data_IF_639912843605
#
_entry.id   IF_639912843605
#
_cell.length_a   1.000
_cell.length_b   1.000
_cell.length_c   1.000
_cell.angle_alpha   90.00
_cell.angle_beta   90.00
_cell.angle_gamma   90.00
#
_symmetry.space_group_name_H-M   'P 1'
#
loop_
_entity.id
_entity.type
_entity.pdbx_description
1 polymer ?
#
# COMPACT_ATOMS: atom_id res chain seq x y z
N UNK A 1 -31.57 -43.50 75.58
CA UNK A 1 -32.32 -42.85 74.56
C UNK A 1 -31.88 -41.76 74.14
N UNK A 2 -30.75 -42.09 73.48
CA UNK A 2 -29.80 -41.01 72.39
C UNK A 2 -30.68 -40.51 70.67
N UNK A 3 -30.53 -39.24 71.03
CA UNK A 3 -31.16 -38.38 70.02
C UNK A 3 -30.28 -38.20 69.09
N UNK A 4 -29.55 -38.76 67.87
CA UNK A 4 -29.20 -38.54 66.88
C UNK A 4 -29.27 -36.90 66.29
N UNK A 5 -28.67 -36.21 66.39
CA UNK A 5 -28.74 -34.83 65.52
C UNK A 5 -28.15 -35.11 64.03
N UNK A 6 -28.83 -34.85 62.89
CA UNK A 6 -27.81 -35.21 61.53
C UNK A 6 -27.85 -34.37 61.13
N UNK A 7 -26.98 -33.11 61.42
CA UNK A 7 -26.53 -31.94 60.70
C UNK A 7 -26.36 -31.96 59.04
N UNK A 8 -27.41 -31.30 58.33
CA UNK A 8 -27.08 -31.22 56.90
C UNK A 8 -26.54 -29.85 56.74
N UNK A 9 -24.77 -30.05 55.80
CA UNK A 9 -24.37 -28.85 55.25
C UNK A 9 -24.52 -29.24 53.99
N UNK A 10 -24.86 -27.87 53.82
CA UNK A 10 -25.17 -27.44 52.30
C UNK A 10 -24.50 -26.03 51.76
N UNK A 11 -23.51 -27.36 50.71
CA UNK A 11 -22.81 -26.81 50.03
C UNK A 11 -22.85 -25.98 49.11
N UNK A 12 -22.93 -24.57 49.21
CA UNK A 12 -23.13 -23.09 47.88
C UNK A 12 -22.07 -23.05 46.94
N UNK A 13 -22.20 -23.99 46.18
CA UNK A 13 -21.11 -23.98 44.90
C UNK A 13 -21.53 -21.94 44.38
N UNK A 14 -20.40 -21.53 44.73
CA UNK A 14 -20.64 -19.81 44.00
C UNK A 14 -19.79 -19.55 42.39
N UNK A 15 -20.49 -20.35 41.19
CA UNK A 15 -20.48 -19.93 40.07
C UNK A 15 -19.93 -18.73 39.77
N UNK A 16 -18.74 -18.57 39.54
CA UNK A 16 -17.82 -17.57 38.86
C UNK A 16 -17.91 -17.35 37.67
N UNK A 17 -19.27 -16.55 37.08
CA UNK A 17 -19.19 -16.25 35.62
C UNK A 17 -18.29 -15.18 35.28
N UNK A 18 -17.07 -15.77 34.53
CA UNK A 18 -16.04 -15.29 33.48
C UNK A 18 -17.20 -14.36 32.50
N UNK A 19 -17.57 -12.74 32.56
CA UNK A 19 -17.35 -11.87 32.13
C UNK A 19 -16.43 -12.13 30.83
N UNK A 20 -16.54 -12.48 29.82
CA UNK A 20 -15.83 -12.27 28.91
C UNK A 20 -16.48 -11.45 27.99
N UNK A 21 -15.79 -9.78 28.49
CA UNK A 21 -16.09 -8.86 27.73
C UNK A 21 -15.34 -8.99 26.31
N UNK A 22 -16.03 -8.60 25.06
CA UNK A 22 -15.29 -9.05 23.65
C UNK A 22 -14.56 -7.41 23.85
N UNK A 23 -13.12 -8.08 23.29
CA UNK A 23 -12.49 -6.60 23.37
C UNK A 23 -12.93 -6.06 22.08
N UNK A 24 -13.85 -4.66 22.30
CA UNK A 24 -14.28 -3.66 21.44
C UNK A 24 -12.62 -3.55 20.46
N UNK A 25 -12.60 -3.72 19.55
CA UNK A 25 -11.66 -3.52 18.59
C UNK A 25 -11.83 -2.14 18.31
N UNK A 26 -10.56 -1.32 18.86
CA UNK A 26 -10.37 -0.01 18.77
C UNK A 26 -10.19 0.30 17.09
N UNK A 27 -10.84 1.22 16.84
CA UNK A 27 -11.15 1.74 15.04
C UNK A 27 -10.11 2.64 15.79
N UNK A 28 -8.75 2.74 14.93
CA UNK A 28 -8.08 3.64 15.14
C UNK A 28 -8.95 5.10 14.31
N UNK A 29 -8.11 6.09 14.66
CA UNK A 29 -8.98 7.30 14.09
C UNK A 29 -8.01 7.38 12.27
N UNK A 30 -8.63 7.86 11.60
CA UNK A 30 -8.35 8.19 10.39
C UNK A 30 -6.66 8.51 10.60
N UNK A 31 -5.61 8.39 9.56
CA UNK A 31 -4.53 9.11 10.05
C UNK A 31 -4.74 10.40 9.06
N UNK A 32 -4.03 11.56 9.97
CA UNK A 32 -4.01 12.99 9.38
C UNK A 32 -4.17 13.07 7.89
N UNK A 33 -4.41 13.43 6.50
CA UNK A 33 -4.04 14.04 5.39
C UNK A 33 -3.01 14.75 5.41
N UNK A 34 -2.25 14.69 4.71
CA UNK A 34 -0.83 15.55 4.79
C UNK A 34 -1.30 16.90 3.91
N UNK A 35 -0.87 17.93 4.69
CA UNK A 35 -1.23 19.63 3.90
C UNK A 35 -0.31 19.31 2.45
N UNK A 36 0.66 19.20 2.17
CA UNK A 36 0.99 18.32 1.07
C UNK A 36 1.45 17.28 0.58
N UNK A 37 1.05 16.83 -0.37
CA UNK A 37 1.56 15.15 -1.17
C UNK A 37 2.79 15.52 -1.56
N UNK A 38 3.94 14.62 -0.40
CA UNK A 38 5.22 13.79 -1.02
C UNK A 38 5.54 12.86 -1.39
N UNK A 39 6.44 12.36 -2.49
CA UNK A 39 7.24 11.63 -2.63
C UNK A 39 8.07 11.11 -1.56
N UNK A 40 7.99 10.11 -0.94
CA UNK A 40 8.51 10.29 0.54
C UNK A 40 9.89 8.57 0.55
N UNK A 41 9.65 7.90 -0.42
CA UNK A 41 10.68 6.57 -1.11
C UNK A 41 10.07 6.56 -2.85
N UNK A 42 11.28 6.27 -3.43
CA UNK A 42 11.05 6.25 -4.83
C UNK A 42 11.17 7.36 -5.26
N UNK A 43 10.89 7.42 -6.63
CA UNK A 43 10.19 6.09 -7.76
C UNK A 43 11.75 4.88 -7.98
N UNK A 44 11.77 4.04 -7.88
CA UNK A 44 12.05 2.89 -7.65
C UNK A 44 11.63 1.68 -8.44
N UNK A 45 12.64 0.57 -9.23
CA UNK A 45 12.42 -0.24 -10.35
C UNK A 45 11.85 -1.44 -9.52
N UNK A 46 10.70 -2.20 -9.13
CA UNK A 46 10.29 -3.46 -8.41
C UNK A 46 10.85 -4.31 -9.25
N UNK A 47 10.30 -4.77 -10.61
CA UNK A 47 10.42 -5.94 -11.17
C UNK A 47 10.62 -5.33 -12.97
N UNK A 48 11.55 -5.75 -13.82
CA UNK A 48 11.55 -5.35 -15.20
C UNK A 48 11.49 -7.10 -15.71
N UNK A 49 10.90 -7.52 -16.75
CA UNK A 49 11.47 -8.26 -17.50
C UNK A 49 11.28 -7.61 -19.15
N UNK A 50 11.73 -8.28 -20.23
CA UNK A 50 11.99 -7.57 -21.89
C UNK A 50 10.27 -6.97 -21.96
N UNK A 51 9.08 -7.12 -21.42
CA UNK A 51 7.45 -6.28 -21.79
C UNK A 51 7.22 -6.37 -21.00
N UNK A 52 7.54 -6.14 -19.64
CA UNK A 52 7.02 -5.85 -18.75
C UNK A 52 8.14 -5.03 -17.52
N UNK A 53 6.93 -3.83 -16.72
CA UNK A 53 8.16 -3.35 -15.59
C UNK A 53 7.01 -3.06 -14.58
N UNK A 54 7.29 -2.96 -13.45
CA UNK A 54 6.74 -2.43 -11.96
C UNK A 54 7.44 -0.85 -11.47
N UNK A 55 7.06 -0.10 -11.03
CA UNK A 55 7.83 1.20 -10.89
C UNK A 55 6.94 1.21 -9.17
N UNK A 56 7.85 1.35 -8.59
CA UNK A 56 6.72 1.39 -7.40
C UNK A 56 7.17 3.12 -6.47
N UNK A 57 6.69 3.82 -5.33
CA UNK A 57 7.03 4.60 -4.40
C UNK A 57 5.88 4.69 -3.83
N UNK A 58 6.11 5.68 -2.90
CA UNK A 58 5.61 5.80 -1.38
C UNK A 58 5.21 7.21 -1.28
N UNK A 59 4.08 7.70 -1.04
CA UNK A 59 3.65 8.82 -0.14
C UNK A 59 3.30 9.00 1.11
N UNK A 60 3.38 10.58 1.43
CA UNK A 60 2.55 10.66 2.73
C UNK A 60 1.12 10.30 2.23
N UNK A 61 0.05 10.36 3.47
CA UNK A 61 -1.22 9.85 3.03
C UNK A 61 -2.02 11.04 2.65
N UNK A 62 -2.16 11.17 1.01
CA UNK A 62 -2.84 11.96 0.16
C UNK A 62 -4.53 12.32 0.54
N UNK A 63 -5.03 11.39 1.21
CA UNK A 63 -6.18 11.59 2.06
C UNK A 63 -7.65 11.54 0.70
N UNK A 64 -8.39 12.10 1.14
CA UNK A 64 -9.46 12.00 -0.05
C UNK A 64 -10.44 11.18 -0.56
N UNK A 65 -10.76 10.77 -1.63
CA UNK A 65 -10.95 9.78 -2.20
C UNK A 65 -10.41 7.90 -1.52
N UNK A 66 -11.13 7.39 -1.46
CA UNK A 66 -10.65 6.21 -1.33
C UNK A 66 -10.03 5.48 -2.14
N UNK A 67 -10.30 5.44 -3.29
CA UNK A 67 -9.33 5.12 -4.63
C UNK A 67 -8.60 6.34 -5.24
N UNK A 68 -7.49 6.08 -4.98
CA UNK A 68 -6.17 7.05 -5.93
C UNK A 68 -5.81 5.59 -7.40
N UNK A 69 -5.32 6.75 -8.10
CA UNK A 69 -4.27 6.10 -8.94
C UNK A 69 -2.98 6.47 -8.71
N UNK A 70 -2.00 5.20 -8.96
CA UNK A 70 -0.69 5.73 -9.45
C UNK A 70 -0.40 5.59 -10.70
N UNK A 71 0.59 6.79 -11.46
CA UNK A 71 0.46 7.16 -12.76
C UNK A 71 1.93 6.83 -12.80
N UNK A 72 2.32 6.23 -14.07
CA UNK A 72 3.34 6.86 -14.89
C UNK A 72 3.39 7.36 -16.18
N UNK A 73 4.29 8.44 -16.51
CA UNK A 73 4.10 8.70 -17.59
C UNK A 73 5.56 8.26 -18.05
N UNK A 74 5.70 7.78 -19.73
CA UNK A 74 6.82 7.01 -19.70
C UNK A 74 7.40 7.40 -21.75
N UNK A 75 8.30 6.88 -21.95
CA UNK A 75 8.83 6.90 -23.69
C UNK A 75 10.05 6.36 -23.39
N UNK A 76 10.49 6.76 -25.04
CA UNK A 76 12.27 6.19 -24.74
C UNK A 76 12.71 7.58 -25.16
N UNK A 77 12.22 8.83 -25.02
CA UNK A 77 12.76 10.17 -25.13
C UNK A 77 12.27 10.62 -23.93
N UNK A 78 13.04 11.15 -23.42
CA UNK A 78 13.08 12.20 -22.03
C UNK A 78 12.59 13.00 -22.55
N UNK A 79 12.42 13.67 -23.23
CA UNK A 79 11.98 15.04 -22.95
C UNK A 79 10.41 14.74 -23.55
N UNK A 80 9.94 13.49 -24.08
CA UNK A 80 8.53 13.05 -25.08
C UNK A 80 8.57 11.77 -24.00
N UNK A 81 7.44 12.15 -22.89
CA UNK A 81 7.07 10.79 -22.24
C UNK A 81 5.43 10.72 -22.64
N UNK A 82 5.48 10.43 -23.48
CA UNK A 82 4.17 10.28 -24.70
C UNK A 82 2.99 8.96 -24.07
N UNK A 83 3.56 8.20 -23.70
CA UNK A 83 2.47 7.03 -23.11
C UNK A 83 2.44 7.33 -21.72
N UNK A 84 1.25 6.73 -21.01
CA UNK A 84 0.80 6.34 -19.69
C UNK A 84 0.60 5.09 -19.48
N UNK A 85 0.61 4.58 -18.07
CA UNK A 85 0.25 3.87 -17.65
C UNK A 85 -0.62 3.84 -16.25
N UNK A 86 -1.62 3.48 -15.46
CA UNK A 86 -2.34 3.83 -14.30
C UNK A 86 -2.43 2.33 -13.54
N UNK A 87 -2.63 2.54 -12.33
CA UNK A 87 -2.99 1.24 -11.62
C UNK A 87 -3.81 1.95 -9.98
N UNK A 88 -5.20 1.55 -10.36
CA UNK A 88 -5.55 1.97 -8.69
C UNK A 88 -4.99 1.04 -7.33
N UNK A 89 -4.86 1.97 -6.29
CA UNK A 89 -4.76 1.66 -5.15
C UNK A 89 -6.13 2.20 -4.06
N UNK A 90 -6.35 1.23 -3.70
CA UNK A 90 -7.20 1.69 -2.36
C UNK A 90 -6.48 2.04 -1.12
N UNK A 91 -7.01 3.64 -0.60
CA UNK A 91 -6.53 3.82 0.76
C UNK A 91 -6.51 3.33 1.80
N UNK A 92 -5.55 3.14 2.95
CA UNK A 92 -5.45 2.73 4.32
C UNK A 92 -5.24 4.00 4.84
N UNK A 93 -6.94 4.03 5.07
CA UNK A 93 -6.95 5.61 5.87
C UNK A 93 -6.18 5.52 7.25
N UNK A 94 -5.77 4.11 7.91
CA UNK A 94 -5.31 3.98 9.21
C UNK A 94 -3.83 4.12 8.76
N UNK A 95 -3.23 4.46 7.91
CA UNK A 95 -1.78 4.56 7.31
C UNK A 95 -1.41 6.15 6.94
N UNK A 96 -0.59 6.35 7.82
CA UNK A 96 0.19 7.55 7.34
C UNK A 96 0.88 7.63 5.77
N UNK A 97 0.84 7.05 5.51
CA UNK A 97 1.42 6.41 3.85
C UNK A 97 0.82 5.92 3.23
N UNK A 98 0.56 6.12 1.32
CA UNK A 98 0.65 5.26 0.61
C UNK A 98 1.79 4.82 -0.25
N UNK A 99 1.21 3.37 -0.72
CA UNK A 99 2.58 2.39 -1.29
C UNK A 99 1.94 2.45 -2.81
N UNK A 100 2.21 3.44 -3.72
CA UNK A 100 2.11 3.27 -5.56
C UNK A 100 2.82 2.00 -5.97
N UNK A 101 2.15 0.96 -7.16
CA UNK A 101 3.20 0.27 -7.48
C UNK A 101 1.64 0.32 -8.59
N UNK A 102 2.53 0.91 -10.10
CA UNK A 102 1.90 0.54 -11.42
C UNK A 102 2.87 -0.46 -12.33
N UNK A 103 2.24 -0.60 -13.15
CA UNK A 103 2.50 -1.88 -13.93
C UNK A 103 2.46 -1.05 -15.52
N UNK A 104 4.03 -1.18 -16.14
CA UNK A 104 4.08 -0.77 -17.63
C UNK A 104 3.87 -2.19 -18.38
N UNK A 105 3.18 -2.56 -19.47
CA UNK A 105 3.23 -3.41 -20.40
C UNK A 105 3.61 -3.10 -21.76
N UNK A 106 3.84 -4.59 -22.89
CA UNK A 106 4.04 -4.36 -24.08
C UNK A 106 5.58 -3.00 -24.16
N UNK A 107 6.70 -3.17 -23.36
CA UNK A 107 7.23 -2.90 -23.77
C UNK A 107 8.28 -3.40 -24.64
N UNK A 108 9.46 -2.81 -25.28
CA UNK A 108 10.28 -3.50 -25.99
C UNK A 108 11.61 -3.81 -25.13
N UNK A 109 12.13 -4.98 -25.60
CA UNK A 109 13.58 -6.15 -24.86
C UNK A 109 14.83 -5.01 -25.14
N UNK A 110 15.28 -5.04 -24.23
CA UNK A 110 17.07 -4.00 -23.97
C UNK A 110 16.96 -2.58 -24.57
N UNK A 111 15.56 -2.06 -24.26
CA UNK A 111 15.38 -0.94 -24.34
C UNK A 111 15.53 0.25 -23.29
N UNK A 112 15.74 1.34 -23.46
CA UNK A 112 16.23 2.44 -22.76
C UNK A 112 14.40 3.28 -22.27
N UNK A 113 13.82 3.16 -21.41
CA UNK A 113 12.67 3.88 -21.11
C UNK A 113 13.07 5.14 -20.04
N UNK A 114 12.46 6.36 -20.06
CA UNK A 114 12.27 7.37 -19.21
C UNK A 114 11.21 7.74 -18.19
N UNK A 115 10.61 7.82 -17.28
CA UNK A 115 9.82 8.09 -16.90
C UNK A 115 9.78 8.69 -15.43
N UNK A 116 8.69 9.63 -14.90
CA UNK A 116 7.77 10.04 -14.05
C UNK A 116 6.89 9.50 -13.24
N UNK A 117 7.13 9.84 -12.08
CA UNK A 117 5.29 9.28 -11.21
C UNK A 117 4.77 10.41 -10.53
N UNK A 118 3.84 10.23 -10.78
CA UNK A 118 2.11 10.74 -10.14
C UNK A 118 1.15 10.35 -9.69
N UNK A 119 0.36 11.31 -8.72
CA UNK A 119 -0.95 10.29 -8.63
C UNK A 119 -1.83 11.10 -8.35
N UNK A 120 -3.58 10.67 -8.51
CA UNK A 120 -4.37 11.32 -8.62
C UNK A 120 -6.02 10.67 -7.79
N UNK A 121 -6.52 11.20 -7.65
CA UNK A 121 -8.06 10.50 -6.82
C UNK A 121 -8.22 10.26 -8.46
N UNK A 122 -9.44 9.32 -7.76
CA UNK A 122 -10.62 7.87 -8.55
C UNK A 122 -11.59 9.32 -9.67
N UNK A 123 -11.59 10.50 -9.31
CA UNK A 123 -12.20 11.66 -10.14
C UNK A 123 -11.49 12.29 -11.19
N UNK A 124 -10.00 12.23 -11.14
CA UNK A 124 -9.10 12.62 -11.93
C UNK A 124 -8.40 13.64 -11.35
N UNK A 125 -8.54 14.51 -10.00
CA UNK A 125 -8.20 15.25 -9.20
C UNK A 125 -6.47 14.74 -9.31
N UNK A 126 -5.94 15.72 -9.18
CA UNK A 126 -4.16 15.56 -8.78
C UNK A 126 -4.10 15.59 -7.40
N UNK A 127 -3.13 14.48 -6.74
CA UNK A 127 -2.39 14.96 -5.24
C UNK A 127 -1.31 15.86 -5.62
N UNK A 128 -1.59 16.70 -6.64
CA UNK A 128 0.00 18.03 -6.69
C UNK A 128 1.28 17.22 -6.69
N UNK A 129 1.33 15.87 -6.83
CA UNK A 129 3.01 15.24 -7.02
C UNK A 129 3.74 14.77 -7.93
N UNK A 130 5.01 15.06 -8.31
CA UNK A 130 5.56 14.15 -9.73
C UNK A 130 7.16 14.36 -9.58
N UNK A 131 7.54 12.99 -9.62
CA UNK A 131 8.85 12.88 -9.76
C UNK A 131 9.99 13.70 -10.74
N UNK A 132 11.30 13.49 -10.53
CA UNK A 132 12.20 14.41 -11.74
C UNK A 132 11.38 12.85 -12.63
N UNK A 133 12.58 13.19 -13.59
CA UNK A 133 12.53 12.22 -14.97
C UNK A 133 13.85 11.11 -14.25
N UNK A 134 13.06 9.67 -14.05
CA UNK A 134 14.23 8.38 -13.92
C UNK A 134 14.02 7.75 -15.49
N UNK A 135 15.16 6.65 -15.08
CA UNK A 135 15.33 6.16 -16.35
C UNK A 135 15.32 4.47 -16.08
N UNK A 136 14.70 3.48 -16.64
CA UNK A 136 15.13 2.27 -16.38
C UNK A 136 15.71 1.42 -17.99
N UNK A 137 16.16 0.01 -18.11
CA UNK A 137 16.24 -0.37 -18.84
C UNK A 137 15.75 -2.09 -18.95
N UNK A 138 15.04 -2.34 -20.31
CA UNK A 138 14.32 -3.45 -20.12
C UNK A 138 15.54 -4.71 -20.38
N UNK A 139 15.59 -6.06 -20.01
CA UNK A 139 16.05 -6.57 -19.43
C UNK A 139 15.91 -7.70 -21.45
N UNK A 140 16.60 -8.22 -21.91
CA UNK A 140 16.96 -9.45 -22.71
C UNK A 140 15.98 -10.27 -22.68
N UNK A 141 15.28 -10.52 -23.95
CA UNK A 141 14.36 -11.96 -23.94
C UNK A 141 14.53 -13.32 -22.83
N UNK A 142 13.41 -13.35 -22.00
CA UNK A 142 13.46 -14.11 -20.80
C UNK A 142 14.20 -14.11 -19.56
N UNK A 143 14.77 -13.29 -19.58
CA UNK A 143 15.71 -12.27 -18.94
C UNK A 143 14.76 -11.45 -17.67
N UNK A 144 14.96 -11.27 -16.39
CA UNK A 144 14.12 -10.55 -15.47
C UNK A 144 14.93 -9.51 -14.66
N UNK A 145 14.75 -9.05 -14.23
CA UNK A 145 15.35 -7.95 -13.00
C UNK A 145 14.73 -7.85 -11.89
N UNK A 146 14.86 -8.08 -10.96
CA UNK A 146 14.12 -7.89 -9.81
C UNK A 146 14.80 -7.11 -8.43
N UNK A 147 14.48 -6.55 -8.01
CA UNK A 147 15.07 -5.12 -7.26
C UNK A 147 14.37 -5.63 -5.90
N UNK A 148 14.96 -6.32 -5.26
CA UNK A 148 14.63 -6.62 -3.69
C UNK A 148 14.86 -5.03 -2.51
N UNK A 149 13.46 -4.68 -2.05
CA UNK A 149 14.26 -3.37 -1.22
C UNK A 149 14.74 -4.38 -0.13
N UNK A 150 15.57 -3.55 -0.31
CA UNK A 150 17.03 -3.31 1.56
C UNK A 150 15.79 -3.57 2.18
N UNK A 151 15.79 -4.69 3.09
CA UNK A 151 15.24 -4.51 4.46
C UNK A 151 16.54 -3.40 5.10
N UNK A 152 15.97 -2.31 6.04
CA UNK A 152 16.59 -1.58 6.56
C UNK A 152 16.63 -2.31 8.05
#
# INVERSE_FOLDING_TARGET
>A
MSRLLLTLAITTTVGSLLSSNPAAAQVLPPAKRAERVEITKGPELELATDHLTIIRWTTNNPGGSDVHYGIVHYGTDRKDLNQTAKSPIRLNQGHPYTMFRVRMERLKPRTIYYYRVASEESNGKSDGVKSSVNTFTTPGPGERIVAYPKRD
#
